data_IF_813003630766
#
_entry.id   IF_813003630766
#
_cell.length_a   1.000
_cell.length_b   1.000
_cell.length_c   1.000
_cell.angle_alpha   90.00
_cell.angle_beta   90.00
_cell.angle_gamma   90.00
#
_symmetry.space_group_name_H-M   'P 1'
#
loop_
_entity.id
_entity.type
_entity.pdbx_description
1 polymer ?
#
# COMPACT_ATOMS: atom_id res chain seq x y z
N UNK A 1 -14.38 9.92 -18.50
CA UNK A 1 -12.86 8.67 -18.76
C UNK A 1 -11.62 10.06 -18.89
N UNK A 2 -10.59 10.22 -17.85
CA UNK A 2 -9.42 11.04 -17.94
C UNK A 2 -8.41 10.33 -19.04
N UNK A 3 -8.11 11.41 -19.64
CA UNK A 3 -6.85 10.71 -20.81
C UNK A 3 -5.81 10.39 -19.97
N UNK A 4 -5.82 10.61 -18.64
CA UNK A 4 -4.49 9.30 -17.62
C UNK A 4 -4.92 8.26 -17.57
N UNK A 5 -6.28 8.05 -17.40
CA UNK A 5 -7.01 6.40 -17.38
C UNK A 5 -6.39 5.49 -18.15
N UNK A 6 -5.63 4.44 -17.16
CA UNK A 6 -5.15 3.84 -17.94
C UNK A 6 -3.59 3.69 -18.66
N UNK A 7 -2.81 4.99 -18.11
CA UNK A 7 -1.78 5.06 -19.06
C UNK A 7 -1.01 4.45 -18.40
N UNK A 8 0.22 3.68 -19.45
CA UNK A 8 1.51 3.50 -18.95
C UNK A 8 2.49 4.56 -18.41
N UNK A 9 2.61 4.74 -17.12
CA UNK A 9 4.01 5.60 -16.30
C UNK A 9 5.24 4.90 -16.36
N UNK A 10 5.37 3.98 -17.06
CA UNK A 10 6.97 3.50 -16.81
C UNK A 10 7.10 2.42 -15.45
N UNK A 11 8.23 1.82 -15.48
CA UNK A 11 8.78 0.94 -14.56
C UNK A 11 7.58 -0.41 -14.01
N UNK A 12 6.68 -0.65 -15.47
CA UNK A 12 6.35 -1.66 -15.43
C UNK A 12 4.23 -0.79 -14.33
N UNK A 13 4.17 0.28 -14.39
CA UNK A 13 3.23 1.07 -13.12
C UNK A 13 1.92 1.32 -14.39
N UNK A 14 1.32 1.23 -14.32
CA UNK A 14 -0.05 1.26 -14.76
C UNK A 14 -1.13 2.45 -14.22
N UNK A 15 -1.01 3.87 -14.18
CA UNK A 15 -2.58 4.58 -13.71
C UNK A 15 -3.52 3.89 -14.30
N UNK A 16 -4.41 3.54 -13.42
CA UNK A 16 -5.46 2.71 -13.60
C UNK A 16 -6.88 3.51 -14.13
N UNK A 17 -6.55 4.77 -12.27
CA UNK A 17 -7.61 5.90 -12.61
C UNK A 17 -7.26 6.77 -11.47
N UNK A 18 -7.94 7.99 -11.86
CA UNK A 18 -7.38 9.27 -10.84
C UNK A 18 -9.26 9.27 -10.32
N UNK A 19 -9.19 10.29 -9.07
CA UNK A 19 -10.56 9.80 -8.18
C UNK A 19 -10.58 10.97 -7.32
N UNK A 20 -11.17 10.75 -6.23
CA UNK A 20 -11.92 11.74 -5.38
C UNK A 20 -12.09 10.38 -3.78
N UNK A 21 -11.23 10.84 -3.08
CA UNK A 21 -11.68 9.92 -2.02
C UNK A 21 -12.26 10.82 -0.54
N UNK A 22 -12.89 9.57 0.11
CA UNK A 22 -13.86 10.31 1.26
C UNK A 22 -13.63 8.89 1.80
N UNK A 23 -13.25 9.02 3.44
CA UNK A 23 -13.02 8.31 4.75
C UNK A 23 -11.82 8.44 5.16
N UNK A 24 -10.98 7.55 5.76
CA UNK A 24 -9.95 7.43 6.25
C UNK A 24 -9.03 7.87 6.17
N UNK A 25 -8.14 8.67 5.73
CA UNK A 25 -6.79 9.10 6.05
C UNK A 25 -5.63 7.97 6.31
N UNK A 26 -5.35 7.20 5.04
CA UNK A 26 -4.43 6.38 5.45
C UNK A 26 -2.88 6.23 5.46
N UNK A 27 -2.86 7.49 4.70
CA UNK A 27 -0.95 7.83 4.36
C UNK A 27 -0.19 8.10 5.88
N UNK A 28 -0.46 8.99 6.81
CA UNK A 28 0.31 9.26 7.41
C UNK A 28 -0.40 8.40 8.93
N UNK A 29 -0.87 7.48 8.92
CA UNK A 29 -1.15 6.72 10.00
C UNK A 29 -2.04 7.17 10.97
N UNK A 30 -2.66 8.75 11.12
CA UNK A 30 -3.70 9.46 11.78
C UNK A 30 -4.93 8.73 11.34
N UNK A 31 -5.43 8.51 10.69
CA UNK A 31 -6.56 7.41 10.02
C UNK A 31 -7.54 8.76 10.50
N UNK A 32 -7.36 10.02 10.14
CA UNK A 32 -8.19 10.81 10.14
C UNK A 32 -9.32 10.83 8.88
N UNK A 33 -10.06 11.57 9.33
CA UNK A 33 -11.15 11.16 8.09
C UNK A 33 -11.19 12.39 7.34
N UNK A 34 -11.27 12.23 5.97
CA UNK A 34 -11.07 13.25 4.80
C UNK A 34 -12.43 13.36 4.30
N UNK A 35 -12.58 13.85 3.48
CA UNK A 35 -13.92 14.30 2.63
C UNK A 35 -13.87 14.45 1.20
N UNK A 36 -12.70 14.59 0.74
CA UNK A 36 -12.53 15.20 -0.53
C UNK A 36 -10.80 14.94 -0.83
N UNK A 37 -9.85 13.72 -0.79
CA UNK A 37 -8.95 13.97 -1.30
C UNK A 37 -8.45 13.56 -2.64
N UNK A 38 -7.40 14.04 -3.06
CA UNK A 38 -7.35 13.22 -4.61
C UNK A 38 -6.47 12.03 -4.45
N UNK A 39 -6.89 10.96 -5.11
CA UNK A 39 -6.85 9.68 -5.14
C UNK A 39 -6.20 9.41 -6.31
N UNK A 40 -5.08 8.17 -6.63
CA UNK A 40 -4.92 7.50 -8.03
C UNK A 40 -5.26 5.86 -8.11
N UNK A 41 -5.57 5.39 -8.71
CA UNK A 41 -5.29 3.83 -8.76
C UNK A 41 -4.23 3.23 -9.44
N UNK A 42 -3.44 2.43 -9.11
CA UNK A 42 -2.03 2.07 -9.76
C UNK A 42 -2.02 0.82 -9.35
N UNK A 43 -1.30 0.23 -11.28
CA UNK A 43 -1.29 -1.52 -11.02
C UNK A 43 0.04 -1.62 -11.67
N UNK A 44 0.26 -2.76 -10.78
CA UNK A 44 1.71 -3.46 -11.25
C UNK A 44 1.19 -4.34 -12.24
N UNK A 45 1.35 -4.28 -13.44
CA UNK A 45 1.75 -4.83 -14.35
C UNK A 45 3.17 -5.87 -14.60
N UNK A 46 4.17 -4.98 -14.17
CA UNK A 46 5.27 -6.41 -14.06
C UNK A 46 5.05 -7.74 -13.70
N UNK A 47 6.72 -8.25 -13.92
CA UNK A 47 6.26 -9.64 -12.87
C UNK A 47 6.98 -9.34 -11.34
N UNK A 48 7.98 -8.14 -11.52
CA UNK A 48 8.18 -7.96 -10.36
C UNK A 48 7.45 -7.28 -8.41
N UNK A 49 7.51 -7.84 -8.11
CA UNK A 49 7.11 -7.05 -6.60
C UNK A 49 7.60 -5.44 -6.45
N UNK A 50 6.80 -4.72 -6.61
CA UNK A 50 7.64 -3.15 -6.41
C UNK A 50 7.47 -2.85 -4.38
N UNK A 51 8.68 -2.44 -4.65
CA UNK A 51 9.18 -2.18 -3.04
C UNK A 51 9.18 -0.86 -2.71
N UNK A 52 9.24 0.30 -3.79
CA UNK A 52 8.85 1.34 -3.69
C UNK A 52 8.31 2.25 -4.97
N UNK A 53 7.59 3.58 -5.05
CA UNK A 53 7.45 4.05 -5.82
C UNK A 53 7.02 5.52 -5.64
N UNK A 54 7.48 6.76 -5.93
CA UNK A 54 7.15 7.71 -5.80
C UNK A 54 6.82 8.52 -7.34
N UNK A 55 5.17 8.68 -7.11
CA UNK A 55 4.80 9.16 -8.14
C UNK A 55 4.37 10.70 -7.97
N UNK A 56 4.50 11.77 -9.29
CA UNK A 56 3.74 13.29 -9.05
C UNK A 56 3.23 13.37 -10.53
N UNK A 57 2.33 14.31 -10.05
CA UNK A 57 1.39 14.55 -11.10
C UNK A 57 1.25 15.92 -11.03
N UNK A 58 1.70 16.75 -12.25
CA UNK A 58 2.04 18.37 -12.07
C UNK A 58 1.69 19.19 -13.56
N UNK A 59 1.46 20.03 -13.28
CA UNK A 59 1.03 20.80 -14.28
C UNK A 59 1.41 22.33 -13.75
N UNK A 60 1.96 23.29 -14.16
CA UNK A 60 2.99 24.20 -14.18
C UNK A 60 3.42 24.36 -12.88
N UNK A 61 2.58 25.14 -11.69
CA UNK A 61 3.29 25.24 -10.21
C UNK A 61 2.64 24.32 -9.35
N UNK A 62 1.42 23.13 -9.84
CA UNK A 62 0.49 22.82 -9.46
C UNK A 62 1.44 21.23 -9.02
N UNK A 63 1.56 20.43 -7.90
CA UNK A 63 1.79 19.26 -7.71
C UNK A 63 1.14 18.49 -6.98
N UNK A 64 0.98 16.87 -7.30
CA UNK A 64 0.68 16.38 -6.39
C UNK A 64 1.33 15.19 -6.06
N UNK A 65 1.36 14.67 -5.12
CA UNK A 65 2.54 13.21 -4.57
C UNK A 65 1.96 12.12 -3.61
N UNK A 66 2.36 11.42 -4.16
CA UNK A 66 1.94 9.65 -3.83
C UNK A 66 2.97 8.67 -3.59
N UNK A 67 3.07 8.18 -2.73
CA UNK A 67 3.98 7.31 -2.56
C UNK A 67 2.98 5.58 -2.27
N UNK A 68 4.14 4.91 -3.04
CA UNK A 68 3.87 3.60 -3.41
C UNK A 68 4.88 2.81 -2.63
N UNK A 69 4.43 2.22 -1.23
CA UNK A 69 5.51 0.45 -0.60
C UNK A 69 4.38 -0.22 -0.91
N UNK A 70 5.29 -1.41 -1.37
CA UNK A 70 4.83 -2.73 -1.72
C UNK A 70 3.64 -2.85 -2.50
N UNK A 71 3.98 -3.19 -3.78
CA UNK A 71 2.51 -3.36 -4.51
C UNK A 71 3.08 -4.86 -5.20
N UNK A 72 3.00 -6.07 -4.90
CA UNK A 72 2.49 -7.19 -5.89
C UNK A 72 2.42 -7.08 -7.18
N UNK A 73 3.22 -7.92 -7.51
CA UNK A 73 2.65 -8.18 -9.21
C UNK A 73 1.44 -8.40 -9.64
N UNK A 74 0.86 -7.92 -10.49
CA UNK A 74 -0.56 -8.20 -10.84
C UNK A 74 -1.69 -7.07 -10.06
N UNK A 75 -0.95 -6.65 -9.03
CA UNK A 75 -1.78 -5.89 -8.30
C UNK A 75 -2.28 -4.78 -8.01
N UNK A 76 -3.42 -4.24 -7.73
CA UNK A 76 -3.80 -2.42 -7.67
C UNK A 76 -4.14 -1.93 -6.35
N UNK A 77 -3.64 -0.89 -6.12
CA UNK A 77 -3.36 -0.06 -4.88
C UNK A 77 -4.49 0.91 -5.25
N UNK A 78 -5.33 1.91 -4.60
CA UNK A 78 -5.60 3.18 -4.21
C UNK A 78 -4.28 3.73 -3.20
N UNK A 79 -4.08 5.05 -4.04
CA UNK A 79 -3.32 5.81 -3.23
C UNK A 79 -3.86 7.03 -2.71
N UNK A 80 -3.35 7.75 -1.68
CA UNK A 80 -3.72 9.07 -1.86
C UNK A 80 -2.98 10.44 -1.91
N UNK A 81 -2.83 11.67 -1.87
CA UNK A 81 -2.19 12.54 -1.77
C UNK A 81 -1.29 12.73 -0.94
N UNK A 82 -0.39 12.78 -0.70
CA UNK A 82 0.37 12.71 0.78
C UNK A 82 -0.12 14.10 1.69
N UNK A 83 -0.45 15.25 0.80
CA UNK A 83 -0.75 16.36 1.49
C UNK A 83 -2.13 16.63 1.85
N UNK A 84 -3.11 15.43 1.02
CA UNK A 84 -4.42 15.58 1.55
C UNK A 84 -5.49 16.60 0.72
N UNK A 85 -4.38 17.05 -0.40
CA UNK A 85 -4.59 17.73 -1.59
C UNK A 85 -6.07 17.26 -2.24
N UNK A 86 -7.38 18.29 -2.54
CA UNK A 86 -8.51 18.00 -3.61
C UNK A 86 -8.01 17.77 -4.87
N UNK A 87 -8.74 16.86 -5.39
CA UNK A 87 -8.58 16.66 -7.22
C UNK A 87 -8.31 17.51 -7.63
N UNK A 88 -7.65 18.17 -8.83
CA UNK A 88 -7.47 19.79 -9.56
C UNK A 88 -8.97 19.25 -10.21
N UNK A 89 -9.67 20.53 -11.10
CA UNK A 89 -10.56 20.48 -11.96
C UNK A 89 -10.39 19.39 -13.33
N UNK A 90 -9.27 19.75 -13.59
CA UNK A 90 -9.02 18.80 -14.88
C UNK A 90 -7.41 18.06 -15.07
N UNK A 91 -8.16 16.81 -13.98
CA UNK A 91 -6.72 16.09 -13.55
C UNK A 91 -6.48 15.51 -15.65
N UNK A 92 -6.65 15.29 -16.31
CA UNK A 92 -5.98 15.11 -17.66
C UNK A 92 -5.12 15.82 -18.15
N UNK A 93 -4.99 16.94 -17.65
CA UNK A 93 -4.10 17.98 -18.15
C UNK A 93 -2.24 18.01 -17.00
N UNK A 94 -2.55 16.97 -16.19
CA UNK A 94 -1.43 16.61 -15.42
C UNK A 94 -0.75 16.00 -16.48
N UNK A 95 0.39 16.40 -15.91
CA UNK A 95 1.75 15.24 -16.21
C UNK A 95 2.09 14.09 -14.82
N UNK A 96 1.99 12.70 -15.80
CA UNK A 96 2.69 11.66 -14.92
C UNK A 96 3.69 11.67 -14.46
N UNK A 97 4.49 11.32 -13.65
CA UNK A 97 5.84 11.17 -13.54
C UNK A 97 6.14 10.11 -12.31
N UNK A 98 7.34 9.16 -12.67
CA UNK A 98 7.62 8.36 -10.92
C UNK A 98 8.67 8.79 -11.40
N UNK A 99 9.13 9.55 -10.04
CA UNK A 99 10.13 9.83 -9.74
C UNK A 99 10.95 9.31 -8.70
N UNK A 100 10.72 8.32 -8.34
CA UNK A 100 11.84 6.98 -6.96
C UNK A 100 11.09 5.79 -7.66
N UNK A 101 11.66 4.54 -7.98
CA UNK A 101 11.47 3.16 -8.45
C UNK A 101 12.19 2.57 -6.99
N UNK A 102 11.65 1.15 -6.56
CA UNK A 102 12.66 0.01 -6.74
C UNK A 102 11.75 -0.80 -6.89
N UNK A 103 12.43 -2.11 -7.24
CA UNK A 103 11.57 -3.36 -7.03
C UNK A 103 12.41 -4.26 -5.90
N UNK A 104 11.77 -5.54 -5.13
CA UNK A 104 12.66 -6.21 -4.27
C UNK A 104 13.70 -6.62 -5.63
N UNK A 105 14.23 -7.08 -5.17
CA UNK A 105 15.44 -8.28 -5.57
C UNK A 105 14.85 -9.41 -5.24
N UNK A 106 14.39 -10.14 -4.56
CA UNK A 106 13.60 -11.80 -4.69
C UNK A 106 11.90 -11.19 -4.26
N UNK A 107 11.34 -12.37 -5.03
CA UNK A 107 9.58 -12.30 -4.64
C UNK A 107 9.43 -12.00 -3.52
N UNK A 108 8.32 -11.62 -3.00
CA UNK A 108 7.95 -11.15 -1.72
C UNK A 108 7.24 -12.81 -1.45
N UNK A 109 7.62 -13.31 -0.35
CA UNK A 109 6.86 -14.38 0.86
C UNK A 109 6.01 -13.91 2.10
N UNK A 110 5.13 -14.87 1.73
CA UNK A 110 4.09 -15.03 3.25
C UNK A 110 5.16 -15.63 4.42
N UNK A 111 6.27 -16.52 4.09
CA UNK A 111 6.52 -17.34 4.85
C UNK A 111 5.97 -18.55 5.07
N UNK A 112 4.65 -18.79 4.74
CA UNK A 112 3.70 -19.55 5.28
C UNK A 112 3.72 -21.17 5.84
N UNK A 113 4.84 -21.26 5.27
CA UNK A 113 5.76 -22.76 5.78
C UNK A 113 6.47 -22.46 6.57
N UNK A 114 6.86 -21.67 7.40
CA UNK A 114 7.35 -20.96 8.84
C UNK A 114 6.27 -20.72 9.86
N UNK A 115 5.20 -19.57 9.23
CA UNK A 115 4.23 -18.80 10.13
C UNK A 115 3.01 -19.10 9.67
N UNK A 116 2.35 -19.07 10.63
CA UNK A 116 0.43 -19.01 10.79
C UNK A 116 0.36 -17.57 11.14
N UNK A 117 -0.52 -16.45 10.40
CA UNK A 117 -0.84 -15.50 10.72
C UNK A 117 -2.11 -15.80 10.43
N UNK A 118 -2.94 -14.76 11.26
CA UNK A 118 -4.34 -15.06 11.40
C UNK A 118 -4.67 -13.39 12.32
N UNK A 119 -5.55 -13.23 11.38
CA UNK A 119 -6.84 -11.49 11.86
C UNK A 119 -7.72 -12.07 12.62
N UNK A 120 -8.05 -11.12 13.88
CA UNK A 120 -9.59 -11.43 14.05
C UNK A 120 -9.61 -9.50 15.00
N UNK A 121 -10.49 -8.95 14.83
CA UNK A 121 -10.81 -7.58 14.63
C UNK A 121 -9.22 -7.06 14.53
N UNK A 122 -8.93 -6.28 15.43
CA UNK A 122 -7.52 -5.29 15.53
C UNK A 122 -6.72 -5.63 16.02
N UNK A 123 -6.48 -7.26 16.47
CA UNK A 123 -5.63 -8.71 16.43
C UNK A 123 -5.23 -8.71 15.09
N UNK A 124 -3.33 -9.16 15.13
CA UNK A 124 -2.56 -9.67 14.45
C UNK A 124 -2.16 -10.72 15.47
N UNK A 125 -1.95 -12.23 15.45
CA UNK A 125 -1.72 -13.67 15.79
C UNK A 125 -0.57 -13.59 14.87
N UNK A 126 0.56 -14.58 15.18
CA UNK A 126 1.52 -15.47 14.66
C UNK A 126 1.90 -16.34 15.61
N UNK A 127 2.04 -17.32 14.55
CA UNK A 127 2.51 -18.33 15.32
C UNK A 127 3.84 -18.94 14.54
N UNK A 128 4.51 -19.41 15.36
CA UNK A 128 6.17 -19.95 14.60
C UNK A 128 5.96 -21.55 14.34
N UNK A 129 5.53 -22.00 13.25
CA UNK A 129 5.74 -23.49 13.10
C UNK A 129 7.31 -24.17 12.75
N UNK A 130 8.09 -23.29 12.85
CA UNK A 130 9.53 -23.48 12.16
C UNK A 130 10.06 -24.33 12.84
N UNK A 131 9.63 -24.79 14.10
CA UNK A 131 10.80 -25.67 14.75
C UNK A 131 12.12 -25.03 15.51
N UNK A 132 12.23 -23.82 15.51
CA UNK A 132 12.78 -23.19 15.77
C UNK A 132 12.41 -21.51 16.10
N UNK A 133 13.23 -21.16 16.79
CA UNK A 133 13.06 -19.76 17.86
C UNK A 133 13.53 -18.99 16.68
N UNK A 134 12.54 -18.14 16.82
CA UNK A 134 12.26 -16.41 15.75
C UNK A 134 12.30 -15.58 16.65
N UNK A 135 13.77 -14.72 16.03
CA UNK A 135 13.61 -13.27 16.94
C UNK A 135 13.51 -11.70 16.15
N UNK A 136 12.66 -11.14 16.58
CA UNK A 136 12.43 -9.57 16.13
C UNK A 136 11.21 -9.96 14.72
N UNK A 137 10.72 -11.06 15.00
CA UNK A 137 9.43 -11.59 14.03
C UNK A 137 8.38 -10.05 13.76
N UNK A 138 8.56 -9.58 12.11
CA UNK A 138 7.31 -7.99 12.11
C UNK A 138 6.43 -9.01 10.89
N UNK A 139 5.42 -8.63 11.20
CA UNK A 139 3.93 -8.60 9.99
C UNK A 139 3.87 -7.48 9.48
N UNK A 140 4.22 -7.19 7.83
CA UNK A 140 3.70 -6.17 7.05
C UNK A 140 2.69 -6.44 6.58
N UNK A 141 1.61 -5.58 6.80
CA UNK A 141 0.11 -6.11 6.18
C UNK A 141 -0.24 -4.20 5.34
N UNK A 142 -1.03 -4.47 4.51
CA UNK A 142 -2.07 -3.41 3.62
C UNK A 142 -3.22 -3.98 4.25
N UNK A 143 -4.29 -2.76 4.06
CA UNK A 143 -5.88 -2.78 4.21
C UNK A 143 -6.03 -3.08 2.92
N UNK A 144 -7.07 -4.06 2.50
CA UNK A 144 -7.89 -4.31 1.40
C UNK A 144 -9.51 -4.31 1.73
N UNK A 145 -9.96 -3.76 -0.08
CA UNK A 145 -11.24 -3.39 -0.55
C UNK A 145 -11.60 -4.27 -1.56
N UNK A 146 -12.31 -5.16 -1.86
CA UNK A 146 -12.84 -6.45 -2.42
C UNK A 146 -11.07 -7.00 -3.19
N UNK A 147 -10.63 -6.60 -4.40
CA UNK A 147 -9.32 -7.18 -5.09
C UNK A 147 -8.65 -6.01 -4.60
N UNK A 148 -8.53 -4.85 -4.15
CA UNK A 148 -7.68 -3.54 -4.30
C UNK A 148 -6.93 -3.46 -2.66
N UNK A 149 -5.79 -2.67 -2.91
CA UNK A 149 -4.89 -2.61 -1.93
C UNK A 149 -5.34 -1.11 -1.45
N UNK A 150 -5.68 -0.91 -0.12
CA UNK A 150 -6.27 0.39 0.40
C UNK A 150 -4.82 1.35 0.68
N UNK A 151 -4.83 2.05 0.41
CA UNK A 151 -3.35 3.15 0.50
C UNK A 151 -1.55 2.95 0.14
N UNK A 152 -1.03 3.75 -0.32
CA UNK A 152 -0.02 3.39 -0.05
C UNK A 152 1.34 3.34 0.39
N UNK A 153 0.79 3.49 1.11
CA UNK A 153 1.68 2.95 2.78
C UNK A 153 1.58 2.11 3.39
N UNK A 154 2.81 1.03 3.60
CA UNK A 154 2.56 -0.34 4.22
C UNK A 154 2.55 -0.05 5.84
N UNK A 155 1.70 -0.87 6.74
CA UNK A 155 2.10 -0.99 8.50
C UNK A 155 2.74 -2.07 8.37
N UNK A 156 3.00 -2.00 9.51
CA UNK A 156 3.94 -2.97 10.44
C UNK A 156 3.29 -3.16 11.78
N UNK A 157 3.71 -4.49 12.24
CA UNK A 157 3.31 -5.08 13.56
C UNK A 157 4.45 -5.82 13.86
N UNK A 158 5.13 -5.87 15.30
CA UNK A 158 5.82 -6.72 15.58
C UNK A 158 5.04 -7.56 16.89
N UNK A 159 5.56 -8.56 16.82
CA UNK A 159 5.32 -9.88 17.66
C UNK A 159 6.56 -10.58 18.52
N UNK A 160 7.52 -9.78 18.25
CA UNK A 160 9.26 -9.84 19.16
C UNK A 160 9.49 -11.03 18.76
N UNK A 161 10.21 -12.04 19.75
CA UNK A 161 10.46 -12.91 19.64
C UNK A 161 9.95 -14.29 19.79
N UNK A 162 9.81 -15.02 19.26
CA UNK A 162 8.69 -16.40 19.18
C UNK A 162 9.54 -17.14 19.33
N UNK A 163 9.47 -18.60 20.47
CA UNK A 163 10.24 -19.49 20.49
C UNK A 163 9.31 -20.71 19.79
N UNK A 164 9.61 -21.81 19.04
CA UNK A 164 9.19 -22.75 18.52
C UNK A 164 8.01 -23.24 19.07
N UNK A 165 6.68 -22.83 18.01
CA UNK A 165 5.40 -23.42 18.23
C UNK A 165 4.58 -22.47 19.27
N UNK A 166 5.38 -21.31 19.67
CA UNK A 166 4.53 -20.13 20.07
C UNK A 166 3.73 -19.19 19.61
N UNK A 167 2.36 -18.57 20.01
CA UNK A 167 2.07 -17.27 19.09
C UNK A 167 1.89 -16.32 20.14
N UNK A 168 1.95 -15.35 19.14
CA UNK A 168 1.73 -14.19 19.48
C UNK A 168 0.51 -13.34 19.04
N UNK A 169 -0.18 -12.29 19.87
CA UNK A 169 -0.87 -11.63 19.03
C UNK A 169 -0.38 -9.75 19.48
N UNK A 170 -0.66 -8.86 18.23
CA UNK A 170 -0.30 -7.68 18.32
C UNK A 170 -2.22 -6.80 17.79
N UNK A 171 -1.85 -5.65 18.90
CA UNK A 171 -3.18 -4.69 18.29
C UNK A 171 -2.32 -3.99 17.66
N UNK A 172 -3.22 -4.12 16.78
CA UNK A 172 -3.32 -2.77 15.55
C UNK A 172 -4.38 -1.44 15.42
N UNK A 173 -4.23 -0.10 15.16
CA UNK A 173 -5.66 0.18 15.53
C UNK A 173 -5.52 0.64 13.69
N UNK A 174 -4.60 0.32 13.25
CA UNK A 174 -4.58 0.55 11.65
C UNK A 174 -5.78 -0.54 10.68
N UNK A 175 -5.83 -1.46 11.12
CA UNK A 175 -7.20 -2.78 10.52
C UNK A 175 -8.38 -1.75 10.72
N UNK A 176 -8.79 -1.53 9.26
CA UNK A 176 -9.99 -1.30 9.06
C UNK A 176 -10.68 -2.57 8.09
N UNK A 177 -12.05 -2.61 8.72
CA UNK A 177 -13.03 -3.56 7.65
C UNK A 177 -13.59 -2.54 6.54
N UNK A 178 -12.93 -3.18 5.15
CA UNK A 178 -13.56 -2.41 3.90
C UNK A 178 -14.73 -2.86 3.72
#
# INVERSE_FOLDING_TARGET
ISKLDGTDIGNDLQLVSTGRYAGLFVEDGSDKTVSDVFCIRVKNTGGSDVQYAHITLTRGSECYEFDISTLPAGQTLQALELGAQTMPEKPEELTVTVTAYAAFAEPLSMHDDLFTVTTSDNTITVTNNSGAAAAQVYVYYKNVSGDMLLGGITYRAGVKDLAAGESQSSYTSHFHEG
#
